data_IF_690882423941
#
_entry.id   IF_690882423941
#
_cell.length_a   1.000
_cell.length_b   1.000
_cell.length_c   1.000
_cell.angle_alpha   90.00
_cell.angle_beta   90.00
_cell.angle_gamma   90.00
#
_symmetry.space_group_name_H-M   'P 1'
#
loop_
_entity.id
_entity.type
_entity.pdbx_description
1 polymer ?
#
# COMPACT_ATOMS: atom_id res chain seq x y z
N UNK A 1 28.32 -15.80 -5.59
CA UNK A 1 27.32 -15.49 -6.54
C UNK A 1 26.54 -13.73 -6.78
N UNK A 2 25.72 -13.70 -7.29
CA UNK A 2 25.23 -11.91 -7.25
C UNK A 2 24.65 -11.46 -5.71
N UNK A 3 24.92 -10.19 -5.70
CA UNK A 3 25.02 -9.88 -3.97
C UNK A 3 23.39 -9.83 -4.07
N UNK A 4 22.52 -9.99 -4.74
CA UNK A 4 21.14 -9.96 -4.91
C UNK A 4 20.38 -11.05 -4.24
N UNK A 5 21.34 -12.50 -5.07
CA UNK A 5 20.87 -13.65 -4.39
C UNK A 5 21.60 -14.41 -3.42
N UNK A 6 22.80 -13.12 -2.88
CA UNK A 6 23.22 -13.49 -0.95
C UNK A 6 22.30 -12.78 -0.20
N UNK A 7 21.69 -11.97 -0.71
CA UNK A 7 20.80 -11.04 0.15
C UNK A 7 19.28 -11.69 0.32
N UNK A 8 18.56 -12.03 -1.08
CA UNK A 8 17.22 -13.42 -0.91
C UNK A 8 17.53 -14.00 -0.22
N UNK A 9 18.96 -15.03 -0.24
CA UNK A 9 19.25 -16.05 0.66
C UNK A 9 18.93 -16.20 2.27
N UNK A 10 19.34 -14.79 2.58
CA UNK A 10 20.05 -14.65 4.01
C UNK A 10 18.25 -14.03 4.16
N UNK A 11 17.73 -13.20 3.80
CA UNK A 11 16.27 -12.31 3.88
C UNK A 11 15.57 -13.82 3.97
N UNK A 12 15.79 -14.66 3.30
CA UNK A 12 14.32 -16.04 3.42
C UNK A 12 14.41 -17.52 4.59
N UNK A 13 15.89 -17.10 4.98
CA UNK A 13 16.30 -17.79 6.54
C UNK A 13 15.83 -17.13 7.97
N UNK A 14 14.85 -15.48 7.48
CA UNK A 14 15.03 -14.76 8.74
C UNK A 14 13.30 -15.02 9.00
N UNK A 15 12.56 -15.23 10.70
CA UNK A 15 11.64 -15.77 11.41
C UNK A 15 10.85 -15.03 10.07
N UNK A 16 9.21 -15.22 10.37
CA UNK A 16 8.66 -14.31 9.04
C UNK A 16 7.70 -13.46 9.80
N UNK A 17 8.17 -13.09 11.12
CA UNK A 17 8.02 -11.32 11.35
C UNK A 17 8.77 -10.39 11.24
N UNK A 18 10.31 -11.15 11.42
CA UNK A 18 11.52 -10.45 10.61
C UNK A 18 11.58 -10.31 8.81
N UNK A 19 11.55 -11.22 8.58
CA UNK A 19 10.78 -11.28 7.04
C UNK A 19 9.69 -10.00 6.37
N UNK A 20 8.62 -10.07 7.58
CA UNK A 20 7.42 -8.72 6.67
C UNK A 20 7.83 -7.67 7.33
N UNK A 21 8.91 -7.63 8.30
CA UNK A 21 9.56 -6.35 8.71
C UNK A 21 10.41 -5.90 7.86
N UNK A 22 11.16 -6.88 6.85
CA UNK A 22 12.17 -6.37 6.11
C UNK A 22 11.34 -6.17 4.79
N UNK A 23 10.54 -6.60 4.40
CA UNK A 23 9.50 -6.37 3.07
C UNK A 23 8.82 -4.29 3.24
N UNK A 24 8.44 -4.52 4.44
CA UNK A 24 7.87 -3.14 5.38
C UNK A 24 9.15 -1.73 4.73
N UNK A 25 10.40 -2.41 5.50
CA UNK A 25 11.55 -1.37 5.44
C UNK A 25 12.00 -1.10 4.31
N UNK A 26 11.99 -2.50 3.18
CA UNK A 26 12.73 -1.79 2.15
C UNK A 26 11.33 -1.30 1.04
N UNK A 27 10.40 -1.55 1.33
CA UNK A 27 9.21 -0.94 0.48
C UNK A 27 9.32 0.93 0.76
N UNK A 28 9.29 1.44 2.47
CA UNK A 28 9.47 2.30 2.46
C UNK A 28 10.93 3.28 2.04
N UNK A 29 12.30 2.30 1.81
CA UNK A 29 13.63 2.79 1.54
C UNK A 29 13.06 3.40 0.01
N UNK A 30 11.87 3.07 -0.55
CA UNK A 30 12.43 3.17 -2.40
C UNK A 30 11.63 4.73 -1.95
N UNK A 31 12.25 5.98 -2.82
CA UNK A 31 11.06 7.39 -3.46
C UNK A 31 10.17 6.59 -4.25
N UNK A 32 9.37 7.97 -3.50
CA UNK A 32 7.48 7.78 -4.66
C UNK A 32 7.53 7.48 -6.28
N UNK A 33 8.93 8.57 -6.79
CA UNK A 33 9.34 8.50 -7.94
C UNK A 33 9.61 7.19 -8.73
N UNK A 34 9.79 6.28 -8.02
CA UNK A 34 9.77 4.98 -8.33
C UNK A 34 9.17 3.68 -8.11
N UNK A 35 7.59 4.12 -8.40
CA UNK A 35 6.46 3.22 -8.43
C UNK A 35 6.93 1.85 -9.07
N UNK A 36 6.40 0.77 -8.31
CA UNK A 36 6.23 -0.11 -9.04
C UNK A 36 5.78 -0.73 -9.88
N UNK A 37 6.15 -1.71 -11.17
CA UNK A 37 5.17 -1.85 -11.98
C UNK A 37 4.21 -2.89 -12.20
N UNK A 38 3.06 -1.62 -12.16
CA UNK A 38 2.04 -2.19 -11.81
C UNK A 38 1.70 -3.69 -13.20
N UNK A 39 0.82 -4.57 -12.75
CA UNK A 39 0.66 -5.60 -14.45
C UNK A 39 -0.74 -5.06 -14.41
N UNK A 40 -0.88 -5.36 -15.73
CA UNK A 40 -1.68 -5.04 -16.73
C UNK A 40 -3.19 -5.20 -16.01
N UNK A 41 -3.33 -5.60 -14.89
CA UNK A 41 -4.68 -6.21 -14.42
C UNK A 41 -4.86 -4.87 -13.80
N UNK A 42 -4.51 -4.42 -12.78
CA UNK A 42 -3.97 -3.63 -11.71
C UNK A 42 -4.24 -2.26 -12.79
N UNK A 43 -3.37 -2.32 -13.70
CA UNK A 43 -3.66 -0.88 -14.46
C UNK A 43 -5.32 -0.48 -15.08
N UNK A 44 -5.69 -2.04 -15.30
CA UNK A 44 -7.02 -1.74 -15.75
C UNK A 44 -7.94 -1.43 -14.95
N UNK A 45 -8.19 -2.05 -13.65
CA UNK A 45 -8.44 -2.09 -12.11
C UNK A 45 -8.50 -0.42 -11.75
N UNK A 46 -7.19 0.65 -12.12
CA UNK A 46 -6.98 1.65 -11.34
C UNK A 46 -8.55 2.55 -12.56
N UNK A 47 -7.91 2.63 -13.74
CA UNK A 47 -8.15 3.40 -15.01
C UNK A 47 -10.49 2.96 -14.84
N UNK A 48 -10.70 2.01 -14.36
CA UNK A 48 -12.03 1.60 -14.44
C UNK A 48 -12.41 2.21 -13.29
N UNK A 49 -12.29 2.18 -12.00
CA UNK A 49 -12.21 3.24 -10.79
C UNK A 49 -11.86 4.57 -10.91
N UNK A 50 -10.99 5.12 -11.77
CA UNK A 50 -10.94 6.23 -11.57
C UNK A 50 -12.21 6.62 -12.73
N UNK A 51 -12.38 6.18 -13.90
CA UNK A 51 -13.37 6.34 -14.57
C UNK A 51 -14.68 6.16 -13.90
N UNK A 52 -15.16 5.28 -12.99
CA UNK A 52 -16.46 5.50 -11.93
C UNK A 52 -16.36 6.58 -10.90
N UNK A 53 -15.70 7.29 -10.73
CA UNK A 53 -15.42 8.61 -9.77
C UNK A 53 -15.70 9.77 -10.97
N UNK A 54 -14.79 9.93 -12.10
CA UNK A 54 -15.32 10.24 -12.97
C UNK A 54 -16.39 10.82 -13.51
N UNK A 55 -17.12 9.44 -13.69
CA UNK A 55 -18.82 9.33 -13.94
C UNK A 55 -19.72 9.82 -13.59
N UNK A 56 -19.08 9.65 -11.68
CA UNK A 56 -20.76 9.12 -10.57
C UNK A 56 -20.95 8.09 -10.72
N UNK A 57 -20.40 6.88 -11.32
CA UNK A 57 -21.61 5.86 -11.10
C UNK A 57 -20.81 4.86 -10.11
N UNK A 58 -20.29 5.52 -8.78
CA UNK A 58 -19.82 4.71 -7.91
C UNK A 58 -20.33 6.37 -6.66
N UNK A 59 -20.61 5.57 -5.36
CA UNK A 59 -20.59 6.40 -4.53
C UNK A 59 -19.63 6.49 -3.71
N UNK A 60 -19.02 8.15 -3.64
CA UNK A 60 -17.83 8.01 -2.71
C UNK A 60 -18.23 9.26 -1.27
N UNK A 61 -17.17 8.70 -0.56
CA UNK A 61 -17.25 9.31 0.93
C UNK A 61 -16.05 10.18 1.10
N UNK A 62 -15.91 11.20 1.84
CA UNK A 62 -14.82 11.59 1.90
C UNK A 62 -13.91 11.31 3.26
N UNK A 63 -12.85 11.27 2.92
CA UNK A 63 -11.88 10.37 3.54
C UNK A 63 -11.70 11.05 5.14
N UNK A 64 -12.35 12.65 5.87
CA UNK A 64 -12.29 13.27 6.80
C UNK A 64 -13.91 12.21 7.45
N UNK A 65 -15.01 12.13 6.89
CA UNK A 65 -15.84 11.03 7.30
C UNK A 65 -15.51 9.62 7.49
N UNK A 66 -15.04 8.83 6.50
CA UNK A 66 -14.43 7.88 7.13
C UNK A 66 -13.17 7.75 8.19
N UNK A 67 -12.54 8.99 8.08
CA UNK A 67 -11.46 9.00 9.40
C UNK A 67 -12.00 9.29 10.86
N UNK A 68 -13.26 9.94 10.93
CA UNK A 68 -14.14 10.46 11.38
C UNK A 68 -14.72 9.44 12.54
N UNK A 69 -15.02 8.74 11.73
CA UNK A 69 -15.87 7.43 12.34
C UNK A 69 -15.08 5.89 12.68
N UNK A 70 -13.90 5.83 12.11
CA UNK A 70 -12.82 5.00 12.09
C UNK A 70 -12.23 5.64 13.96
N UNK A 71 -12.15 7.17 14.56
CA UNK A 71 -11.62 7.52 15.71
C UNK A 71 -12.64 7.44 16.46
N UNK A 72 -14.03 7.59 16.15
CA UNK A 72 -15.15 7.26 17.17
C UNK A 72 -15.40 6.04 17.44
N UNK A 73 -15.18 5.05 16.72
CA UNK A 73 -15.19 3.42 16.78
C UNK A 73 -14.32 3.06 17.58
N UNK A 74 -13.24 3.74 18.00
CA UNK A 74 -11.72 3.35 18.23
C UNK A 74 -11.36 3.77 19.81
N UNK A 75 -12.12 5.22 20.08
CA UNK A 75 -12.42 6.03 21.00
C UNK A 75 -11.04 6.70 21.08
N UNK A 76 -10.83 6.91 19.80
CA UNK A 76 -9.25 7.60 19.43
C UNK A 76 -9.69 8.91 19.03
N UNK A 77 -8.95 10.33 19.46
CA UNK A 77 -9.45 11.67 18.63
C UNK A 77 -8.23 11.97 17.69
N UNK A 78 -8.84 12.26 16.60
CA UNK A 78 -7.65 12.27 15.50
C UNK A 78 -7.28 13.70 15.72
N UNK A 79 -5.99 13.46 15.33
CA UNK A 79 -4.92 14.52 15.53
C UNK A 79 -4.45 14.86 13.98
N UNK A 80 -5.61 16.22 13.77
CA UNK A 80 -5.67 16.86 12.55
C UNK A 80 -4.75 16.65 11.55
#
# INVERSE_FOLDING_TARGET
MSQYQDILTNATQLPIDDRLRLIDDLASSIPDDHPPRLSPEWLAEIDRRSNEIDTGTVETESWSAIRERLFAKHGVRDAG
#
